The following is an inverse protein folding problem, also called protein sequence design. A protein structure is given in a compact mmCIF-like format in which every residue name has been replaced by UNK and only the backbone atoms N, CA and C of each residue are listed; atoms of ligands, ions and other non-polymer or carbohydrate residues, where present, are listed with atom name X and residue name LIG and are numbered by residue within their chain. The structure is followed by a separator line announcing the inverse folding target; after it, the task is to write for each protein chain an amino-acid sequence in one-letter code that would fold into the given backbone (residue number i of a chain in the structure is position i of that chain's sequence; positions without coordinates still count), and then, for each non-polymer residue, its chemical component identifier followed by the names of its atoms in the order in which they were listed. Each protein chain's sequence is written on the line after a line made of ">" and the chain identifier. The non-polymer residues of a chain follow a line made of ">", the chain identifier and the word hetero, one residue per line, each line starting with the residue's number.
data_IF_555505922191
#
_entry.id   IF_555505922191
#
_cell.length_a   1.000
_cell.length_b   1.000
_cell.length_c   1.000
_cell.angle_alpha   90.00
_cell.angle_beta   90.00
_cell.angle_gamma   90.00
#
_symmetry.space_group_name_H-M   'P 1'
#
loop_
_entity.id
_entity.type
_entity.pdbx_description
1 polymer ?
#
# COMPACT_ATOMS: atom_id res chain seq x y z
N UNK A 1 6.89 11.71 2.04
CA UNK A 1 6.10 12.07 2.83
C UNK A 1 5.87 12.24 3.92
N UNK A 2 5.12 13.26 4.44
CA UNK A 2 5.18 13.47 6.27
C UNK A 2 4.05 13.04 6.41
N UNK A 3 4.57 12.06 7.86
CA UNK A 3 3.15 11.70 8.74
C UNK A 3 2.30 12.31 9.08
N UNK A 4 2.28 13.81 9.24
CA UNK A 4 1.76 14.93 9.87
C UNK A 4 0.64 14.98 9.28
N UNK A 5 0.66 14.84 8.05
CA UNK A 5 -0.63 15.06 7.22
C UNK A 5 -1.48 13.84 7.19
N UNK A 6 -1.19 12.91 7.29
CA UNK A 6 -1.86 11.61 6.59
C UNK A 6 -3.06 11.99 7.74
N UNK A 7 -3.98 12.32 8.82
CA UNK A 7 -4.98 12.29 9.32
C UNK A 7 -5.87 13.05 8.05
N UNK A 8 -5.68 14.53 7.49
CA UNK A 8 -5.99 15.09 6.27
C UNK A 8 -6.55 14.70 5.06
N UNK A 9 -6.12 13.42 4.52
CA UNK A 9 -6.07 12.57 3.60
C UNK A 9 -7.79 12.06 3.75
N UNK A 10 -8.92 12.57 2.70
CA UNK A 10 -9.84 12.16 2.44
C UNK A 10 -10.09 11.02 1.16
N UNK A 11 -9.13 11.23 0.54
CA UNK A 11 -9.26 9.99 -0.57
C UNK A 11 -9.16 9.05 -0.30
N UNK A 12 -9.71 7.70 -1.01
CA UNK A 12 -9.43 6.31 -1.08
C UNK A 12 -7.91 5.88 -1.03
N UNK A 13 -7.13 5.30 -0.01
CA UNK A 13 -5.84 5.09 -0.37
C UNK A 13 -5.25 3.68 -0.18
N UNK A 14 -4.43 2.75 -1.00
CA UNK A 14 -4.31 1.62 -1.26
C UNK A 14 -2.65 1.68 -0.93
N UNK A 15 -2.40 0.99 0.40
CA UNK A 15 -0.51 0.71 0.40
C UNK A 15 -0.24 -0.33 -0.14
N UNK A 16 0.72 -0.73 -0.74
CA UNK A 16 0.91 -2.07 -1.05
C UNK A 16 2.85 -2.09 -1.00
N UNK A 17 3.43 -2.94 0.02
CA UNK A 17 4.43 -3.29 0.42
C UNK A 17 5.28 -4.90 0.63
N UNK A 18 6.29 -4.72 -0.13
CA UNK A 18 6.97 -6.02 -0.17
C UNK A 18 7.05 -6.50 0.97
N UNK A 19 6.48 -7.96 1.10
CA UNK A 19 6.90 -8.93 2.51
C UNK A 19 8.08 -8.95 2.73
N UNK A 20 9.30 -8.91 2.29
CA UNK A 20 10.19 -9.18 3.00
C UNK A 20 11.30 -8.28 2.99
N UNK A 21 10.15 -6.85 3.71
CA UNK A 21 11.34 -5.49 4.00
C UNK A 21 10.11 -5.06 5.21
N UNK A 22 10.93 -5.39 6.73
CA UNK A 22 10.25 -5.41 7.64
C UNK A 22 10.09 -4.05 8.02
N UNK A 23 11.34 -3.09 7.58
CA UNK A 23 11.10 -1.89 8.10
C UNK A 23 10.33 -1.06 7.06
N UNK A 24 10.23 -1.26 6.18
CA UNK A 24 8.96 -0.04 4.84
C UNK A 24 7.66 -1.06 5.62
N UNK A 25 7.72 -2.24 5.70
CA UNK A 25 6.37 -2.78 6.41
C UNK A 25 5.43 -2.48 7.81
N UNK A 26 6.78 -2.12 8.50
CA UNK A 26 6.78 -1.10 9.78
C UNK A 26 6.29 0.26 9.45
N UNK A 27 6.70 1.04 9.13
CA UNK A 27 6.71 2.53 8.81
C UNK A 27 5.24 2.42 7.93
N UNK A 28 4.57 1.64 6.90
CA UNK A 28 3.50 1.38 6.54
C UNK A 28 2.45 1.11 6.97
N UNK A 29 2.63 0.50 7.99
CA UNK A 29 1.70 0.17 9.06
C UNK A 29 0.88 1.58 10.13
N UNK A 30 2.33 2.42 10.58
CA UNK A 30 2.18 3.31 11.35
C UNK A 30 1.21 4.40 10.60
N UNK A 31 1.97 4.66 9.10
CA UNK A 31 0.87 5.32 7.92
C UNK A 31 -0.18 4.85 8.19
N UNK A 32 -0.73 3.52 7.70
CA UNK A 32 -2.08 3.01 8.04
C UNK A 32 -2.81 3.55 9.15
N UNK A 33 -2.44 2.95 9.90
CA UNK A 33 -2.85 3.87 11.33
C UNK A 33 -3.29 5.04 11.39
N UNK A 34 -2.95 6.09 10.79
CA UNK A 34 -3.28 7.53 11.09
C UNK A 34 -3.83 7.60 9.95
N UNK A 35 -4.41 6.72 8.95
CA UNK A 35 -5.09 7.39 7.53
C UNK A 35 -6.69 6.99 8.26
N UNK A 36 -7.31 8.27 8.07
CA UNK A 36 -8.96 8.06 8.25
C UNK A 36 -9.56 8.18 7.04
N UNK A 37 -9.00 7.51 6.28
CA UNK A 37 -9.94 7.39 4.92
C UNK A 37 -10.29 6.11 4.62
N UNK A 38 -11.09 5.70 4.13
CA UNK A 38 -11.08 4.61 3.36
C UNK A 38 -10.01 3.77 2.76
N UNK A 39 -9.39 3.08 3.66
CA UNK A 39 -7.40 2.42 3.40
C UNK A 39 -7.68 1.13 2.87
N UNK A 40 -6.77 0.43 3.12
CA UNK A 40 -5.96 -1.08 2.78
C UNK A 40 -4.91 -0.83 2.73
N UNK A 41 -4.13 -1.78 3.61
CA UNK A 41 -2.66 -2.35 3.18
C UNK A 41 -2.51 -4.00 2.57
N UNK A 42 -1.60 -4.06 1.50
CA UNK A 42 -1.50 -5.21 0.89
C UNK A 42 -0.07 -5.36 0.96
N UNK A 43 0.55 -6.81 1.25
CA UNK A 43 1.62 -6.78 1.48
C UNK A 43 1.83 -8.23 0.33
N UNK A 44 2.80 -8.09 -0.57
CA UNK A 44 3.34 -8.70 -1.20
C UNK A 44 4.19 -10.06 -1.20
N UNK A 45 4.36 -11.09 -0.57
CA UNK A 45 5.20 -12.19 -0.10
C UNK A 45 6.14 -12.31 -1.00
N UNK A 46 7.31 -12.45 -0.63
CA UNK A 46 8.49 -12.60 -1.31
C UNK A 46 9.05 -11.50 -1.72
N UNK A 47 8.40 -10.00 -1.96
CA UNK A 47 8.85 -9.26 -2.73
C UNK A 47 9.70 -8.13 -2.06
N UNK A 48 10.74 -7.32 -2.36
CA UNK A 48 11.62 -6.06 -1.68
C UNK A 48 10.57 -5.14 -2.12
N UNK A 49 10.81 -3.86 -1.52
CA UNK A 49 10.27 -3.02 -1.70
C UNK A 49 10.38 -1.83 -3.54
N UNK A 50 11.54 -2.98 -4.39
CA UNK A 50 11.45 -2.79 -5.46
C UNK A 50 10.90 -3.38 -6.20
N UNK A 51 10.24 -4.37 -6.08
CA UNK A 51 9.79 -5.45 -6.76
C UNK A 51 9.99 -6.30 -7.46
N UNK A 52 11.19 -6.54 -7.34
CA UNK A 52 12.27 -6.81 -8.62
C UNK A 52 12.08 -8.42 -8.50
N UNK A 53 11.58 -9.20 -7.97
CA UNK A 53 11.03 -10.30 -7.97
C UNK A 53 9.97 -10.92 -9.07
N UNK A 54 10.20 -11.72 -9.72
CA UNK A 54 9.36 -12.32 -10.68
C UNK A 54 8.03 -12.48 -10.04
N UNK A 55 6.46 -11.94 -10.98
CA UNK A 55 5.29 -11.93 -10.35
C UNK A 55 5.31 -10.90 -9.65
N UNK A 56 6.18 -10.29 -8.88
CA UNK A 56 5.79 -9.37 -7.98
C UNK A 56 4.86 -8.00 -8.43
N UNK A 57 5.82 -7.64 -9.53
CA UNK A 57 4.82 -6.42 -10.28
C UNK A 57 3.79 -6.79 -10.98
N UNK A 58 3.34 -8.02 -11.55
CA UNK A 58 1.89 -8.28 -11.73
C UNK A 58 1.23 -8.53 -10.14
N UNK A 59 1.44 -8.66 -9.13
CA UNK A 59 0.75 -8.89 -8.12
C UNK A 59 -0.04 -7.06 -8.07
N UNK A 60 1.25 -6.53 -7.30
CA UNK A 60 1.02 -5.02 -7.78
C UNK A 60 -0.09 -4.55 -8.36
N UNK A 61 0.17 -4.79 -9.75
CA UNK A 61 -0.93 -4.23 -10.37
C UNK A 61 -2.24 -4.99 -10.60
N UNK A 62 -2.61 -6.06 -10.28
CA UNK A 62 -3.42 -6.92 -9.81
C UNK A 62 -4.27 -6.17 -8.46
N UNK A 63 -3.64 -6.04 -7.93
CA UNK A 63 -4.15 -5.39 -6.22
C UNK A 63 -4.84 -3.90 -6.84
N UNK A 64 -3.54 -3.16 -7.63
CA UNK A 64 -4.05 -1.69 -7.80
C UNK A 64 -5.13 -1.43 -8.99
N UNK A 65 -5.86 -2.44 -9.57
CA UNK A 65 -6.59 -2.16 -10.23
C UNK A 65 -7.81 -2.77 -10.03
N UNK A 66 -7.80 -3.62 -8.96
CA UNK A 66 -9.24 -3.71 -7.84
C UNK A 66 -9.39 -2.75 -7.15
N UNK A 67 -8.36 -2.08 -6.71
CA UNK A 67 -8.91 -0.93 -6.06
C UNK A 67 -9.54 0.40 -6.74
N UNK A 68 -8.72 0.57 -7.80
CA UNK A 68 -9.21 1.72 -8.60
C UNK A 68 -10.41 1.23 -9.50
N UNK A 69 -10.97 -0.23 -10.08
CA UNK A 69 -12.46 -0.66 -10.19
C UNK A 69 -13.19 -0.22 -9.12
N UNK A 70 -12.92 -0.25 -7.76
CA UNK A 70 -13.95 0.30 -6.96
C UNK A 70 -13.89 1.08 -6.49
N UNK A 71 -12.70 2.38 -6.84
CA UNK A 71 -13.72 3.54 -6.04
C UNK A 71 -13.68 4.54 -7.19
N UNK A 72 -13.06 4.34 -8.58
CA UNK A 72 -13.33 5.07 -9.99
C UNK A 72 -14.49 4.74 -10.49
N UNK A 73 -15.49 4.15 -10.31
CA UNK A 73 -16.75 4.02 -10.72
C UNK A 73 -17.33 5.14 -11.08
#
# INVERSE_FOLDING_TARGET
>A
MSMEHLPLVQAPTLLIVGGDDDVVIGLNEQAYAQLRCEKELVIIPGATHLFEEPGTLEQVAEHATRWFVRWLK
#
